data_IF_626053687812
#
_entry.id   IF_626053687812
#
_cell.length_a   1.000
_cell.length_b   1.000
_cell.length_c   1.000
_cell.angle_alpha   90.00
_cell.angle_beta   90.00
_cell.angle_gamma   90.00
#
_symmetry.space_group_name_H-M   'P 1'
#
loop_
_entity.id
_entity.type
_entity.pdbx_description
1 polymer ?
#
# COMPACT_ATOMS: atom_id res chain seq x y z
N UNK A 1 -4.48 -1.02 -2.86
CA UNK A 1 -4.24 -2.44 -2.60
C UNK A 1 -5.34 -3.62 -3.61
N UNK A 2 -5.64 -3.01 -4.04
CA UNK A 2 -6.63 -4.28 -4.61
C UNK A 2 -6.02 -4.57 -5.77
N UNK A 3 -4.98 -4.19 -7.14
CA UNK A 3 -4.00 -4.64 -7.10
C UNK A 3 -2.73 -5.31 -6.50
N UNK A 4 -2.47 -5.02 -5.08
CA UNK A 4 -1.32 -5.77 -4.60
C UNK A 4 -1.93 -7.43 -4.06
N UNK A 5 -3.08 -7.30 -3.50
CA UNK A 5 -3.72 -8.58 -3.50
C UNK A 5 -3.76 -9.72 -4.69
N UNK A 6 -4.18 -8.79 -5.74
CA UNK A 6 -4.33 -9.80 -7.01
C UNK A 6 -2.92 -10.69 -7.28
N UNK A 7 -1.96 -9.61 -6.79
CA UNK A 7 -0.59 -9.83 -7.84
C UNK A 7 0.06 -11.23 -6.30
N UNK A 8 -0.33 -10.82 -5.24
CA UNK A 8 0.45 -11.71 -4.36
C UNK A 8 -0.67 -12.92 -3.96
N UNK A 9 -1.86 -12.55 -4.10
CA UNK A 9 -2.91 -13.74 -3.15
C UNK A 9 -3.13 -13.27 -1.94
N UNK A 10 -2.48 -12.51 -0.91
CA UNK A 10 -2.27 -12.40 -0.04
C UNK A 10 -3.20 -11.13 0.27
N UNK A 11 -3.81 -11.50 1.98
CA UNK A 11 -4.60 -10.19 2.01
C UNK A 11 -3.34 -8.77 2.70
N UNK A 12 -3.23 -7.34 2.44
CA UNK A 12 -2.82 -6.66 2.60
C UNK A 12 -2.60 -6.38 4.27
N UNK A 13 -1.30 -6.68 4.73
CA UNK A 13 -1.12 -6.36 6.05
C UNK A 13 -1.62 -7.75 7.10
N UNK A 14 -1.43 -8.53 6.26
CA UNK A 14 -2.20 -10.28 7.10
C UNK A 14 -1.46 -10.30 8.24
N UNK A 15 -0.46 -9.81 8.30
CA UNK A 15 0.62 -10.33 9.75
C UNK A 15 0.51 -9.00 10.70
N UNK A 16 -0.11 -7.97 10.32
CA UNK A 16 -0.37 -7.00 11.57
C UNK A 16 -1.70 -6.93 11.94
N UNK A 17 -2.37 -6.54 13.52
CA UNK A 17 -3.57 -6.64 13.70
C UNK A 17 -4.29 -5.16 13.15
N UNK A 18 -5.52 -5.87 12.55
CA UNK A 18 -6.37 -4.97 11.65
C UNK A 18 -7.29 -3.75 12.85
N UNK A 19 -6.27 -3.07 13.28
CA UNK A 19 -6.80 -2.56 14.66
C UNK A 19 -6.91 -0.41 14.28
N UNK A 20 -6.93 0.11 15.26
CA UNK A 20 -6.44 1.61 14.92
C UNK A 20 -5.18 2.35 14.95
N UNK A 21 -3.94 1.39 15.18
CA UNK A 21 -2.77 1.14 14.88
C UNK A 21 -2.58 1.34 13.16
N UNK A 22 -2.85 0.47 12.69
CA UNK A 22 -2.45 0.12 11.41
C UNK A 22 -3.53 1.53 10.30
N UNK A 23 -4.33 1.77 10.75
CA UNK A 23 -4.97 2.64 10.28
C UNK A 23 -3.89 4.25 10.62
N UNK A 24 -3.54 4.27 11.88
CA UNK A 24 -2.74 5.30 11.80
C UNK A 24 -1.35 5.58 10.42
N UNK A 25 -0.73 4.34 10.73
CA UNK A 25 0.29 4.03 10.35
C UNK A 25 0.16 3.96 8.53
N UNK A 26 -1.08 4.13 7.53
CA UNK A 26 -1.50 4.08 6.49
C UNK A 26 -1.51 5.18 6.03
N UNK A 27 -2.28 6.36 7.26
CA UNK A 27 -2.51 7.57 6.94
C UNK A 27 -1.34 8.41 6.85
N UNK A 28 -0.02 8.07 7.49
CA UNK A 28 1.31 8.33 7.89
C UNK A 28 1.74 7.68 6.69
N UNK A 29 1.46 7.02 5.68
CA UNK A 29 1.78 6.91 4.23
C UNK A 29 2.26 4.86 4.65
N UNK A 30 2.38 4.61 5.45
CA UNK A 30 2.29 2.68 5.08
C UNK A 30 1.87 2.13 4.02
N UNK A 31 2.87 1.64 3.20
CA UNK A 31 2.39 0.82 2.30
C UNK A 31 2.97 -0.60 2.35
N UNK A 32 1.93 -2.08 1.70
CA UNK A 32 2.29 -3.37 1.67
C UNK A 32 3.71 -3.09 0.69
N UNK A 33 4.41 -4.07 1.22
CA UNK A 33 5.82 -4.33 0.53
C UNK A 33 6.01 -4.51 -1.05
N UNK A 34 5.94 -4.03 -2.42
CA UNK A 34 6.03 -4.84 -3.38
C UNK A 34 7.15 -5.83 -3.41
N UNK A 35 6.55 -6.78 -3.87
CA UNK A 35 7.97 -8.00 -4.29
C UNK A 35 8.52 -7.99 -5.06
N UNK A 36 9.66 -8.60 -5.45
CA UNK A 36 10.50 -8.42 -6.99
C UNK A 36 10.07 -9.08 -7.53
N UNK A 37 8.99 -10.41 -7.76
CA UNK A 37 8.16 -10.79 -8.56
C UNK A 37 7.27 -9.83 -9.35
N UNK A 38 6.87 -8.68 -8.65
CA UNK A 38 5.69 -7.85 -9.55
C UNK A 38 6.45 -7.37 -10.40
N UNK A 39 5.42 -7.19 -11.66
CA UNK A 39 5.76 -6.95 -12.73
C UNK A 39 6.10 -4.79 -12.61
N UNK A 40 7.32 -4.49 -12.95
CA UNK A 40 7.48 -3.23 -13.08
C UNK A 40 5.89 -1.98 -13.32
N UNK A 41 5.54 -2.85 -14.29
CA UNK A 41 4.61 -2.20 -14.69
C UNK A 41 3.22 -1.67 -13.90
N UNK A 42 3.06 -2.63 -12.97
CA UNK A 42 1.94 -2.75 -11.76
C UNK A 42 2.40 -2.29 -10.65
N UNK A 43 3.62 -2.10 -10.10
CA UNK A 43 4.42 -1.39 -8.96
C UNK A 43 4.53 0.01 -8.96
N UNK A 44 4.65 0.75 -10.55
CA UNK A 44 4.16 1.89 -10.73
C UNK A 44 3.17 2.29 -11.01
N UNK A 45 2.06 1.28 -11.36
CA UNK A 45 0.66 2.04 -11.06
C UNK A 45 -0.04 1.58 -10.11
N UNK A 46 0.62 0.82 -8.87
CA UNK A 46 0.11 0.55 -7.23
C UNK A 46 0.67 1.78 -6.56
N UNK A 47 1.90 2.01 -6.89
CA UNK A 47 2.49 3.77 -6.87
C UNK A 47 1.75 4.51 -6.58
N UNK A 48 1.38 5.36 -8.18
CA UNK A 48 0.63 5.93 -8.02
C UNK A 48 -0.81 5.83 -7.85
N UNK A 49 -1.50 5.06 -7.60
CA UNK A 49 -2.29 5.46 -7.16
C UNK A 49 -2.59 5.53 -6.02
N UNK A 50 -1.42 4.88 -5.07
CA UNK A 50 -0.92 4.78 -3.29
C UNK A 50 -1.08 6.82 -3.09
N UNK A 51 -0.18 7.50 -4.35
CA UNK A 51 -0.20 8.62 -4.07
C UNK A 51 -0.89 9.71 -3.72
N UNK A 52 -2.17 9.52 -3.69
CA UNK A 52 -3.26 10.56 -3.41
C UNK A 52 -3.53 11.05 -1.67
N UNK A 53 -2.84 10.26 -1.07
CA UNK A 53 -3.28 10.27 0.72
C UNK A 53 -1.84 10.88 0.85
N UNK A 54 -0.99 11.66 0.28
CA UNK A 54 0.27 12.49 0.83
C UNK A 54 -0.71 14.33 0.73
N UNK A 55 -2.12 14.34 1.49
CA UNK A 55 -2.09 15.62 1.91
C UNK A 55 -1.06 16.24 2.68
N UNK A 56 0.17 16.65 2.96
CA UNK A 56 1.30 17.39 3.46
C UNK A 56 1.95 18.33 2.28
N UNK A 57 1.98 18.13 1.21
CA UNK A 57 2.62 19.08 0.11
C UNK A 57 1.48 20.40 0.02
N UNK A 58 1.42 21.05 1.02
CA UNK A 58 0.94 22.03 1.30
C UNK A 58 0.43 22.80 2.87
N UNK A 59 1.90 22.51 3.24
CA UNK A 59 2.35 23.53 4.68
C UNK A 59 3.93 23.91 4.06
#
# INVERSE_FOLDING_TARGET
MIMWELTTGCKPFDNVKHDHHLIYKILDGERPKITEDTPECYAKLMKSCWMLIQKTDLL
#
